data_IF_104285690360
#
_entry.id   IF_104285690360
#
_cell.length_a   1.000
_cell.length_b   1.000
_cell.length_c   1.000
_cell.angle_alpha   90.00
_cell.angle_beta   90.00
_cell.angle_gamma   90.00
#
_symmetry.space_group_name_H-M   'P 1'
#
loop_
_entity.id
_entity.type
_entity.pdbx_description
1 polymer ?
#
# COMPACT_ATOMS: atom_id res chain seq x y z
N UNK A 1 -22.55 -11.66 -20.83
CA UNK A 1 -22.91 -11.61 -19.34
C UNK A 1 -24.93 -11.83 -18.77
N UNK A 2 -24.10 -13.35 -18.27
CA UNK A 2 -25.30 -13.81 -17.64
C UNK A 2 -25.56 -13.45 -16.01
N UNK A 3 -27.13 -13.63 -15.68
CA UNK A 3 -27.80 -13.05 -14.33
C UNK A 3 -27.67 -14.06 -13.37
N UNK A 4 -27.32 -13.71 -12.23
CA UNK A 4 -26.74 -14.19 -10.90
C UNK A 4 -27.94 -15.46 -10.72
N UNK A 5 -29.09 -15.83 -11.26
CA UNK A 5 -29.57 -17.44 -11.14
C UNK A 5 -29.12 -17.72 -11.86
N UNK A 6 -28.75 -17.77 -13.02
CA UNK A 6 -28.02 -18.49 -13.83
C UNK A 6 -26.97 -18.98 -13.55
N UNK A 7 -25.97 -18.56 -12.41
CA UNK A 7 -24.67 -18.64 -11.97
C UNK A 7 -25.07 -19.84 -11.05
N UNK A 8 -26.61 -19.47 -9.98
CA UNK A 8 -27.05 -20.59 -8.84
C UNK A 8 -27.12 -21.73 -9.14
N UNK A 9 -27.94 -21.94 -10.55
CA UNK A 9 -28.70 -22.93 -11.14
C UNK A 9 -27.16 -24.04 -12.03
N UNK A 10 -26.17 -22.89 -12.38
CA UNK A 10 -24.65 -23.58 -13.56
C UNK A 10 -23.94 -24.61 -11.76
N UNK A 11 -24.12 -23.59 -10.80
CA UNK A 11 -23.31 -23.94 -9.70
C UNK A 11 -23.72 -25.45 -8.80
N UNK A 12 -25.11 -25.38 -8.87
CA UNK A 12 -26.23 -26.55 -8.47
C UNK A 12 -25.83 -27.85 -9.37
N UNK A 13 -25.88 -27.76 -10.71
CA UNK A 13 -25.78 -28.44 -11.90
C UNK A 13 -24.17 -29.60 -11.70
N UNK A 14 -23.30 -28.80 -11.38
CA UNK A 14 -21.80 -29.40 -10.96
C UNK A 14 -21.44 -29.35 -9.58
N UNK A 15 -22.67 -29.51 -8.96
CA UNK A 15 -22.37 -29.99 -7.21
C UNK A 15 -22.31 -31.59 -7.46
N UNK A 16 -21.09 -32.37 -6.24
CA UNK A 16 -20.39 -33.41 -6.42
C UNK A 16 -19.93 -33.80 -7.38
N UNK A 17 -19.70 -32.72 -8.24
CA UNK A 17 -18.78 -33.41 -9.19
C UNK A 17 -17.60 -33.07 -9.18
N UNK A 18 -16.28 -33.63 -10.19
CA UNK A 18 -14.69 -33.38 -9.78
C UNK A 18 -14.72 -31.88 -9.85
N UNK A 19 -13.47 -31.57 -9.13
CA UNK A 19 -13.40 -29.50 -9.16
C UNK A 19 -12.83 -28.86 -10.28
N UNK A 20 -12.34 -29.83 -11.41
CA UNK A 20 -12.12 -29.12 -12.77
C UNK A 20 -13.80 -28.54 -13.15
N UNK A 21 -14.48 -29.08 -12.68
CA UNK A 21 -15.98 -28.99 -13.64
C UNK A 21 -16.30 -27.09 -13.14
N UNK A 22 -15.79 -26.66 -11.82
CA UNK A 22 -15.75 -25.33 -11.53
C UNK A 22 -15.34 -24.20 -13.00
N UNK A 23 -14.26 -24.40 -13.60
CA UNK A 23 -13.74 -24.00 -14.96
C UNK A 23 -15.18 -23.32 -15.48
N UNK A 24 -16.04 -24.18 -15.68
CA UNK A 24 -17.49 -23.61 -16.10
C UNK A 24 -18.14 -22.48 -16.10
N UNK A 25 -18.02 -21.72 -14.76
CA UNK A 25 -18.26 -20.87 -14.10
C UNK A 25 -17.51 -19.53 -14.10
N UNK A 26 -16.40 -19.81 -15.28
CA UNK A 26 -15.61 -18.60 -15.67
C UNK A 26 -16.07 -18.00 -16.71
N UNK A 27 -16.81 -16.72 -16.30
CA UNK A 27 -17.65 -16.03 -17.00
C UNK A 27 -18.33 -14.77 -15.96
N UNK A 28 -18.69 -13.42 -16.72
CA UNK A 28 -19.23 -12.16 -16.36
C UNK A 28 -20.82 -12.62 -15.62
N UNK A 29 -21.30 -12.37 -14.06
CA UNK A 29 -22.81 -12.41 -13.73
C UNK A 29 -22.77 -11.12 -13.10
N UNK A 30 -24.56 -10.88 -13.47
CA UNK A 30 -24.96 -9.51 -12.95
C UNK A 30 -25.81 -9.69 -12.06
N UNK A 31 -25.33 -9.16 -10.10
CA UNK A 31 -25.89 -8.90 -9.23
C UNK A 31 -26.48 -7.49 -9.06
N UNK A 32 -27.56 -7.47 -9.89
CA UNK A 32 -28.10 -6.05 -8.97
C UNK A 32 -27.26 -4.75 -9.62
N UNK A 33 -26.66 -4.25 -8.18
CA UNK A 33 -26.30 -3.15 -8.34
C UNK A 33 -24.85 -3.41 -9.04
N UNK A 34 -24.36 -4.46 -9.26
CA UNK A 34 -22.60 -4.58 -9.79
C UNK A 34 -22.43 -5.87 -10.44
N UNK A 35 -21.85 -5.95 -11.11
CA UNK A 35 -20.92 -7.61 -11.95
C UNK A 35 -20.36 -7.83 -11.40
N UNK A 36 -19.77 -9.33 -10.92
CA UNK A 36 -19.09 -10.55 -10.44
C UNK A 36 -18.73 -10.83 -11.89
N UNK A 37 -16.84 -10.91 -11.77
CA UNK A 37 -16.48 -11.41 -12.79
C UNK A 37 -16.00 -12.73 -12.20
N UNK A 38 -15.85 -13.99 -12.24
CA UNK A 38 -14.93 -14.98 -12.33
C UNK A 38 -13.72 -15.23 -13.48
N UNK A 39 -12.71 -14.53 -13.10
CA UNK A 39 -11.24 -14.41 -14.20
C UNK A 39 -10.50 -15.76 -14.47
N UNK A 40 -10.26 -16.53 -13.31
CA UNK A 40 -9.51 -17.64 -13.01
C UNK A 40 -10.05 -18.73 -11.96
N UNK A 41 -10.51 -19.88 -12.44
CA UNK A 41 -10.87 -20.80 -11.62
C UNK A 41 -9.69 -21.66 -11.25
N UNK A 42 -9.46 -21.60 -10.09
CA UNK A 42 -8.33 -22.73 -9.06
C UNK A 42 -8.28 -24.18 -9.77
N UNK A 43 -7.21 -24.64 -9.94
CA UNK A 43 -7.47 -25.81 -10.88
C UNK A 43 -7.43 -27.10 -9.34
N UNK A 44 -7.31 -27.09 -8.26
CA UNK A 44 -7.24 -27.79 -7.56
C UNK A 44 -7.55 -27.32 -6.19
N UNK A 45 -8.23 -27.46 -5.06
CA UNK A 45 -8.16 -26.73 -3.52
C UNK A 45 -7.08 -26.57 -2.95
N UNK A 46 -5.78 -27.34 -3.36
CA UNK A 46 -4.68 -26.59 -2.91
C UNK A 46 -3.99 -25.59 -2.94
N UNK A 47 -4.16 -25.71 -5.01
CA UNK A 47 -3.56 -24.47 -5.55
C UNK A 47 -3.47 -22.76 -5.31
N UNK A 48 -2.98 -22.14 -5.88
CA UNK A 48 -3.32 -20.42 -5.70
C UNK A 48 -4.83 -20.64 -6.07
N UNK A 49 -5.56 -19.70 -5.16
CA UNK A 49 -7.02 -19.19 -5.09
C UNK A 49 -7.88 -18.43 -6.64
N UNK A 50 -9.06 -18.86 -7.12
CA UNK A 50 -9.52 -18.32 -7.88
C UNK A 50 -9.67 -16.90 -7.39
N UNK A 51 -9.06 -16.16 -8.99
CA UNK A 51 -9.35 -15.03 -9.05
C UNK A 51 -10.34 -14.12 -9.70
N UNK A 52 -11.28 -13.52 -8.93
CA UNK A 52 -12.18 -12.76 -9.40
C UNK A 52 -12.72 -11.26 -8.95
N UNK A 53 -13.27 -10.29 -9.72
CA UNK A 53 -13.47 -9.22 -9.32
C UNK A 53 -15.29 -8.67 -9.39
N UNK A 54 -15.31 -7.28 -8.93
CA UNK A 54 -16.53 -6.35 -9.22
C UNK A 54 -15.82 -5.37 -10.24
N UNK A 55 -17.19 -5.20 -10.49
CA UNK A 55 -17.41 -3.94 -11.04
C UNK A 55 -18.92 -3.23 -10.83
N UNK A 56 -18.73 -2.31 -9.99
CA UNK A 56 -19.77 -1.64 -9.55
C UNK A 56 -19.66 -0.14 -10.08
N UNK A 57 -20.46 0.17 -11.50
CA UNK A 57 -21.09 1.53 -11.75
C UNK A 57 -21.13 2.69 -10.54
N UNK A 58 -19.72 3.90 -11.17
CA UNK A 58 -19.87 4.51 -9.89
C UNK A 58 -21.22 5.08 -9.58
N UNK A 59 -22.11 5.41 -10.56
CA UNK A 59 -23.23 6.20 -10.24
C UNK A 59 -24.38 5.48 -9.03
N UNK A 60 -24.04 3.75 -8.82
CA UNK A 60 -24.81 3.09 -8.18
C UNK A 60 -23.89 2.83 -6.40
N UNK A 61 -22.52 3.54 -7.11
CA UNK A 61 -22.01 3.38 -5.57
C UNK A 61 -22.59 4.67 -4.57
N UNK A 62 -22.63 5.34 -5.34
CA UNK A 62 -23.45 7.18 -4.49
C UNK A 62 -22.48 7.32 -3.96
N UNK A 63 -21.01 7.60 -4.56
CA UNK A 63 -20.33 8.63 -4.08
C UNK A 63 -20.24 9.73 -4.69
N UNK A 64 -20.11 10.84 -4.09
CA UNK A 64 -19.77 12.70 -5.00
C UNK A 64 -18.70 12.43 -5.95
N UNK A 65 -18.69 13.00 -7.15
CA UNK A 65 -17.59 13.17 -7.56
C UNK A 65 -15.90 13.77 -7.19
N UNK A 66 -16.65 14.50 -6.21
CA UNK A 66 -15.14 15.71 -5.53
C UNK A 66 -14.72 14.48 -4.80
N UNK A 67 -14.79 13.16 -4.15
CA UNK A 67 -13.82 12.25 -3.79
C UNK A 67 -12.89 11.47 -4.99
N UNK A 68 -13.04 12.13 -5.73
CA UNK A 68 -12.29 11.54 -7.09
C UNK A 68 -11.63 12.88 -8.28
N UNK A 69 -12.00 13.67 -7.84
CA UNK A 69 -11.61 15.26 -8.68
C UNK A 69 -10.26 15.42 -8.71
N UNK A 70 -9.40 14.75 -7.88
CA UNK A 70 -7.85 15.00 -7.76
C UNK A 70 -7.40 13.54 -7.55
N UNK A 71 -6.26 13.34 -7.65
CA UNK A 71 -5.83 11.84 -7.83
C UNK A 71 -5.02 11.12 -6.07
N UNK A 72 -5.28 12.15 -5.53
CA UNK A 72 -4.76 12.49 -4.14
C UNK A 72 -5.95 11.69 -3.34
N UNK A 73 -6.98 12.16 -4.05
CA UNK A 73 -8.73 12.00 -3.36
C UNK A 73 -9.10 10.39 -3.85
N UNK A 74 -8.56 10.43 -5.14
CA UNK A 74 -8.89 9.02 -5.53
C UNK A 74 -8.13 7.95 -4.78
N UNK A 75 -6.57 8.25 -5.18
CA UNK A 75 -6.10 7.22 -4.19
C UNK A 75 -6.26 6.94 -2.61
N UNK A 76 -6.52 7.73 -1.92
CA UNK A 76 -6.76 7.81 -0.81
C UNK A 76 -8.53 7.19 -0.51
N UNK A 77 -9.34 7.33 -1.35
CA UNK A 77 -10.32 6.54 -1.50
C UNK A 77 -10.68 4.86 -1.67
N UNK A 78 -9.73 4.62 -3.04
CA UNK A 78 -9.26 3.12 -3.53
C UNK A 78 -8.77 3.08 -2.18
N UNK A 79 -7.45 3.41 -1.38
CA UNK A 79 -6.95 2.44 -0.25
C UNK A 79 -8.01 2.50 0.97
N UNK A 80 -8.84 3.06 1.14
CA UNK A 80 -10.15 3.60 2.25
C UNK A 80 -10.92 2.39 1.63
N UNK A 81 -11.00 2.09 0.85
CA UNK A 81 -12.46 1.32 0.39
C UNK A 81 -11.78 -0.55 0.33
N UNK A 82 -10.69 -0.44 -0.53
CA UNK A 82 -9.43 -1.64 0.13
C UNK A 82 -9.29 -2.20 1.77
N UNK A 83 -9.15 -1.35 2.46
CA UNK A 83 -9.47 -1.29 3.57
C UNK A 83 -10.25 -1.85 4.50
N UNK A 84 -11.61 -1.42 4.36
CA UNK A 84 -13.21 -1.17 4.57
C UNK A 84 -13.58 -3.10 3.85
N UNK A 85 -13.24 -3.51 2.93
CA UNK A 85 -13.46 -4.89 2.32
C UNK A 85 -12.48 -5.54 2.89
N UNK A 86 -11.35 -5.29 3.19
CA UNK A 86 -10.58 -6.74 3.57
C UNK A 86 -10.86 -7.01 5.23
N UNK A 87 -11.98 -5.66 5.99
CA UNK A 87 -12.01 -6.23 7.10
C UNK A 87 -13.40 -6.84 7.05
N UNK A 88 -14.12 -6.55 5.90
CA UNK A 88 -15.31 -7.54 5.67
C UNK A 88 -14.91 -9.01 5.61
N UNK A 89 -14.20 -9.07 4.53
CA UNK A 89 -13.55 -10.48 3.59
C UNK A 89 -13.67 -11.28 5.02
N UNK A 90 -12.58 -11.14 5.64
CA UNK A 90 -11.74 -11.40 6.92
C UNK A 90 -12.91 -12.28 7.76
N UNK A 91 -14.02 -11.25 7.93
CA UNK A 91 -15.00 -11.60 9.15
C UNK A 91 -15.80 -12.98 8.56
N UNK A 92 -15.82 -13.24 7.37
CA UNK A 92 -16.41 -14.57 5.84
C UNK A 92 -15.45 -15.01 5.83
N UNK A 93 -14.23 -15.17 5.55
CA UNK A 93 -13.22 -15.67 5.34
C UNK A 93 -13.08 -17.24 6.25
N UNK A 94 -13.15 -18.40 5.61
CA UNK A 94 -12.83 -19.93 6.07
C UNK A 94 -14.14 -20.36 6.51
N UNK A 95 -15.09 -19.80 6.30
CA UNK A 95 -17.01 -20.10 7.65
C UNK A 95 -17.24 -21.04 6.07
N UNK A 96 -16.79 -20.89 4.83
CA UNK A 96 -17.12 -22.32 4.14
C UNK A 96 -15.96 -23.27 4.48
N UNK A 97 -16.31 -24.11 4.87
CA UNK A 97 -15.17 -25.29 5.01
C UNK A 97 -15.40 -26.15 4.24
N UNK A 98 -14.20 -26.71 3.75
CA UNK A 98 -13.37 -27.68 2.79
C UNK A 98 -12.19 -28.43 3.15
N UNK A 99 -11.48 -28.57 1.86
CA UNK A 99 -9.87 -28.74 1.74
C UNK A 99 -9.09 -28.08 1.25
N UNK A 100 -8.20 -27.90 1.69
CA UNK A 100 -7.20 -26.78 1.09
C UNK A 100 -7.28 -25.38 1.85
N UNK A 101 -7.25 -24.47 0.67
CA UNK A 101 -7.91 -22.92 0.34
C UNK A 101 -9.65 -22.72 0.43
N UNK A 102 -10.39 -24.10 0.67
CA UNK A 102 -11.78 -23.50 0.78
C UNK A 102 -12.12 -22.80 1.74
N UNK A 103 -13.39 -21.96 0.87
CA UNK A 103 -13.80 -20.77 1.87
C UNK A 103 -13.16 -19.59 2.08
N UNK A 104 -11.95 -19.74 1.49
CA UNK A 104 -11.07 -18.36 2.03
C UNK A 104 -11.42 -17.41 0.72
N UNK A 105 -11.57 -15.82 1.55
CA UNK A 105 -11.84 -14.74 0.61
C UNK A 105 -10.67 -13.66 1.10
N UNK A 106 -10.22 -13.08 0.14
CA UNK A 106 -9.15 -11.82 0.58
C UNK A 106 -8.64 -11.38 -0.60
N UNK A 107 -8.31 -10.47 0.22
CA UNK A 107 -7.95 -9.10 -0.85
C UNK A 107 -6.48 -8.30 -0.28
N UNK A 108 -5.77 -7.53 -0.67
CA UNK A 108 -4.53 -7.40 -0.32
C UNK A 108 -4.61 -6.01 0.74
N UNK A 109 -3.52 -7.30 1.78
CA UNK A 109 -3.72 -6.26 3.02
C UNK A 109 -2.94 -5.09 2.82
N UNK A 110 -3.44 -3.92 3.52
CA UNK A 110 -2.60 -2.71 3.07
C UNK A 110 -1.99 -2.64 4.62
N UNK A 111 -0.62 -1.83 4.56
CA UNK A 111 -0.52 -1.33 5.84
C UNK A 111 -0.54 -0.02 5.88
N UNK A 112 0.35 0.55 6.99
CA UNK A 112 -0.05 1.90 7.56
C UNK A 112 0.18 3.21 6.22
N UNK A 113 1.03 2.81 5.54
CA UNK A 113 0.53 3.30 3.47
C UNK A 113 -0.18 3.25 3.24
N UNK A 114 -0.34 4.84 2.32
CA UNK A 114 -1.55 4.81 1.19
C UNK A 114 -1.15 4.78 0.43
N UNK A 115 -1.44 3.42 -0.80
CA UNK A 115 -0.89 3.45 -1.86
C UNK A 115 -2.12 3.13 -3.06
N UNK A 116 -1.81 3.56 -4.23
CA UNK A 116 -2.48 3.34 -5.35
C UNK A 116 -2.04 2.09 -5.31
N UNK A 117 -3.62 0.64 -5.53
CA UNK A 117 -3.46 -0.78 -5.71
C UNK A 117 -4.49 -0.87 -6.74
N UNK A 118 -3.78 -1.74 -7.65
CA UNK A 118 -4.95 -3.16 -8.36
C UNK A 118 -5.92 -3.59 -7.86
N UNK A 119 -5.70 -3.31 -6.67
CA UNK A 119 -6.71 -4.48 -5.64
C UNK A 119 -8.26 -3.35 -5.71
N UNK A 120 -8.02 -2.28 -5.38
CA UNK A 120 -9.47 -1.45 -5.92
C UNK A 120 -8.90 -0.50 -6.91
N UNK A 121 -9.62 -0.32 -8.19
CA UNK A 121 -9.09 0.75 -8.98
C UNK A 121 -10.60 1.67 -9.36
N UNK A 122 -10.37 3.01 -9.21
CA UNK A 122 -11.82 4.08 -9.71
C UNK A 122 -11.31 4.55 -10.88
N UNK A 123 -12.06 4.23 -11.77
CA UNK A 123 -12.14 4.82 -13.59
C UNK A 123 -13.09 5.93 -13.11
N UNK A 124 -13.56 6.42 -14.54
CA UNK A 124 -14.45 7.42 -14.82
C UNK A 124 -16.16 6.99 -14.67
N UNK A 125 -15.95 5.48 -14.47
CA UNK A 125 -17.64 5.19 -14.60
C UNK A 125 -17.30 3.81 -13.44
N UNK A 126 -16.58 3.43 -13.18
CA UNK A 126 -16.62 2.19 -12.44
C UNK A 126 -15.84 2.04 -11.56
N UNK A 127 -16.04 1.24 -10.30
CA UNK A 127 -15.03 0.85 -9.42
C UNK A 127 -15.09 -0.66 -9.75
N UNK A 128 -13.33 -0.87 -9.85
CA UNK A 128 -13.41 -2.06 -10.04
C UNK A 128 -12.40 -2.72 -8.82
N UNK A 129 -12.88 -4.02 -8.17
CA UNK A 129 -12.36 -4.65 -6.62
C UNK A 129 -11.83 -6.24 -7.34
N UNK A 130 -10.53 -6.24 -7.12
CA UNK A 130 -10.07 -7.50 -7.40
C UNK A 130 -9.76 -8.30 -6.21
N UNK A 131 -10.08 -9.64 -6.00
CA UNK A 131 -10.01 -10.36 -4.86
C UNK A 131 -9.65 -12.09 -5.39
N UNK A 132 -9.76 -12.63 -4.23
CA UNK A 132 -9.22 -14.01 -4.42
C UNK A 132 -10.15 -14.97 -3.37
N UNK A 133 -10.96 -15.89 -4.27
CA UNK A 133 -11.84 -16.89 -3.50
C UNK A 133 -11.50 -18.19 -3.63
N UNK A 134 -11.17 -19.22 -2.49
CA UNK A 134 -10.72 -20.21 -2.62
C UNK A 134 -12.12 -21.04 -2.75
N UNK A 135 -12.38 -21.95 -3.47
CA UNK A 135 -13.48 -22.46 -4.41
C UNK A 135 -13.93 -23.68 -3.44
N UNK A 136 -14.88 -23.70 -2.31
CA UNK A 136 -15.09 -24.87 -1.42
C UNK A 136 -14.89 -26.55 -2.03
N UNK A 137 -14.55 -27.63 -1.55
CA UNK A 137 -14.65 -29.08 -1.71
C UNK A 137 -14.12 -29.64 -0.27
N UNK A 138 -14.74 -31.10 -0.36
CA UNK A 138 -14.19 -32.28 -0.18
C UNK A 138 -13.47 -33.14 -0.68
N UNK A 139 -11.87 -33.38 -1.02
CA UNK A 139 -10.95 -33.39 -1.05
C UNK A 139 -10.84 -33.32 -2.70
N UNK A 140 -11.60 -33.64 -3.84
CA UNK A 140 -11.70 -33.40 -4.81
C UNK A 140 -12.87 -32.45 -5.62
N UNK A 141 -14.13 -33.31 -4.73
CA UNK A 141 -15.45 -33.02 -5.20
C UNK A 141 -15.80 -31.29 -4.60
N UNK A 142 -16.31 -31.01 -5.62
CA UNK A 142 -17.31 -30.13 -5.84
C UNK A 142 -18.45 -29.82 -4.14
N UNK A 143 -18.50 -28.58 -3.63
CA UNK A 143 -19.01 -28.08 -2.73
C UNK A 143 -19.65 -27.26 -3.06
N UNK A 144 -20.89 -26.62 -4.09
CA UNK A 144 -21.58 -26.15 -4.28
C UNK A 144 -22.56 -24.97 -3.50
N UNK A 145 -23.07 -25.63 -2.10
CA UNK A 145 -23.71 -25.00 -1.40
C UNK A 145 -22.57 -24.21 -0.36
N UNK A 146 -21.06 -24.71 -0.42
CA UNK A 146 -20.46 -23.77 0.08
C UNK A 146 -19.69 -22.61 -0.77
N UNK A 147 -19.59 -22.48 -1.72
CA UNK A 147 -19.67 -21.31 -2.90
C UNK A 147 -20.55 -20.86 -3.35
N UNK A 148 -21.96 -21.12 -2.90
CA UNK A 148 -23.25 -20.66 -2.57
C UNK A 148 -23.35 -19.51 -1.94
N UNK A 149 -22.79 -19.67 -0.41
CA UNK A 149 -22.99 -19.17 0.65
C UNK A 149 -22.10 -17.90 0.21
N UNK A 150 -20.91 -18.69 0.02
CA UNK A 150 -19.62 -16.99 -0.53
C UNK A 150 -20.22 -15.92 -1.16
N UNK A 151 -20.75 -16.23 -2.87
CA UNK A 151 -20.91 -15.68 -3.79
C UNK A 151 -22.60 -14.98 -3.64
N UNK A 152 -23.92 -15.63 -3.00
CA UNK A 152 -24.52 -15.03 -3.02
C UNK A 152 -25.50 -14.27 -1.26
N UNK A 153 -24.41 -14.84 -0.26
CA UNK A 153 -24.65 -14.29 1.18
C UNK A 153 -23.27 -13.49 1.53
N UNK A 154 -22.00 -13.67 1.63
CA UNK A 154 -21.22 -13.34 2.39
C UNK A 154 -20.14 -12.44 1.85
N UNK A 155 -20.13 -12.95 0.33
CA UNK A 155 -19.94 -11.33 -0.68
C UNK A 155 -20.53 -10.58 -0.99
N UNK A 156 -21.92 -10.65 -1.22
CA UNK A 156 -22.53 -8.84 -1.57
C UNK A 156 -22.92 -8.43 -0.11
N UNK A 157 -22.86 -8.91 1.32
CA UNK A 157 -22.93 -8.39 2.06
C UNK A 157 -21.46 -7.45 2.59
N UNK A 158 -20.07 -7.74 2.17
CA UNK A 158 -18.69 -7.49 2.24
C UNK A 158 -18.79 -6.02 1.21
N UNK A 159 -19.31 -6.31 0.02
CA UNK A 159 -19.67 -5.39 -0.63
C UNK A 159 -20.66 -3.88 -0.51
N UNK A 160 -21.77 -4.33 -0.24
CA UNK A 160 -22.98 -3.58 0.31
C UNK A 160 -21.78 -2.41 1.53
N UNK A 161 -21.00 -3.38 2.69
CA UNK A 161 -20.58 -2.19 3.49
C UNK A 161 -19.27 -1.56 3.21
N UNK A 162 -18.93 -1.78 1.92
CA UNK A 162 -17.34 -1.61 1.19
C UNK A 162 -17.64 -0.51 0.20
N UNK A 163 -18.44 -0.73 -0.50
CA UNK A 163 -18.46 0.10 -1.60
C UNK A 163 -19.59 0.71 -2.14
N UNK A 164 -20.33 1.34 -1.08
CA UNK A 164 -21.68 1.92 -1.32
C UNK A 164 -21.94 2.95 -0.32
N UNK A 165 -21.82 4.29 -0.36
CA UNK A 165 -21.26 5.48 0.08
C UNK A 165 -22.52 5.69 1.10
N UNK A 166 -23.84 5.09 0.67
CA UNK A 166 -25.47 5.07 1.79
C UNK A 166 -24.64 4.35 3.33
N UNK A 167 -23.84 3.07 2.88
CA UNK A 167 -23.45 2.39 4.08
C UNK A 167 -22.07 2.27 4.97
N UNK A 168 -21.61 3.82 4.76
CA UNK A 168 -20.21 3.97 5.09
C UNK A 168 -20.30 4.97 6.21
N UNK A 169 -19.25 4.83 6.55
CA UNK A 169 -18.71 6.40 7.88
C UNK A 169 -18.70 7.00 6.94
N UNK A 170 -19.19 8.30 6.82
CA UNK A 170 -19.06 9.64 6.07
C UNK A 170 -17.60 10.38 7.20
N UNK A 171 -17.50 10.69 8.57
CA UNK A 171 -16.50 10.70 9.14
C UNK A 171 -15.42 10.57 8.76
N UNK A 172 -15.33 8.93 8.68
CA UNK A 172 -14.12 8.57 8.07
C UNK A 172 -13.71 8.39 6.76
N UNK A 173 -14.63 8.12 6.04
CA UNK A 173 -14.09 8.66 4.86
C UNK A 173 -13.95 9.99 4.32
N UNK A 174 -14.46 11.34 4.80
CA UNK A 174 -14.07 12.27 4.76
C UNK A 174 -12.67 12.68 5.36
N UNK A 175 -12.35 12.04 6.53
CA UNK A 175 -11.04 12.21 7.09
C UNK A 175 -10.12 11.32 6.36
N UNK A 176 -10.12 10.35 5.85
CA UNK A 176 -9.06 9.97 4.85
C UNK A 176 -8.81 10.77 4.09
N UNK A 177 -10.11 11.37 3.44
CA UNK A 177 -9.91 12.00 2.01
C UNK A 177 -9.22 13.37 2.45
N UNK A 178 -9.74 14.20 3.40
CA UNK A 178 -9.10 15.55 3.77
C UNK A 178 -7.48 15.26 4.43
N UNK A 179 -7.54 13.99 4.58
CA UNK A 179 -5.71 14.11 5.39
C UNK A 179 -4.85 14.07 4.12
N UNK A 180 -5.06 13.03 3.18
CA UNK A 180 -4.50 12.99 1.46
C UNK A 180 -4.21 14.20 0.88
N UNK A 181 -5.46 15.73 1.06
CA UNK A 181 -4.95 16.50 0.47
C UNK A 181 -4.15 17.25 1.39
N UNK A 182 -4.08 17.20 2.69
CA UNK A 182 -3.31 17.99 3.60
C UNK A 182 -2.11 17.40 3.40
N UNK A 183 -1.77 16.05 3.23
CA UNK A 183 -0.50 16.00 3.06
C UNK A 183 0.52 15.86 1.67
N UNK A 184 -0.29 16.37 0.87
CA UNK A 184 -0.12 16.87 -0.99
C UNK A 184 -0.02 18.22 -0.49
N UNK A 185 -0.94 19.06 0.17
CA UNK A 185 -0.38 20.40 0.45
C UNK A 185 0.92 20.46 1.46
N UNK A 186 1.25 19.72 2.02
CA UNK A 186 2.00 19.82 2.67
C UNK A 186 3.43 19.86 2.02
N UNK A 187 3.00 18.65 1.19
CA UNK A 187 4.47 18.53 0.29
C UNK A 187 4.60 19.68 -0.72
N UNK A 188 3.64 19.84 -1.30
CA UNK A 188 4.24 21.09 -2.19
C UNK A 188 4.68 22.85 -1.08
N UNK A 189 4.23 22.50 -0.23
CA UNK A 189 4.60 23.58 0.52
C UNK A 189 5.98 23.33 0.92
N UNK A 190 6.16 22.32 1.25
CA UNK A 190 7.82 21.81 1.80
C UNK A 190 8.81 22.28 0.40
N UNK A 191 8.17 21.48 -0.90
CA UNK A 191 9.30 22.46 -2.18
C UNK A 191 9.27 23.76 -2.47
N UNK A 192 8.26 24.55 -2.16
CA UNK A 192 8.23 25.69 -2.05
C UNK A 192 8.75 26.80 -1.32
N UNK A 193 9.09 26.05 0.08
CA UNK A 193 10.21 26.52 1.47
C UNK A 193 11.68 25.79 1.06
N UNK A 194 11.76 24.79 0.14
CA UNK A 194 13.10 24.00 -0.20
C UNK A 194 13.67 23.67 1.45
N UNK A 195 12.26 22.78 1.84
CA UNK A 195 12.63 21.97 2.73
C UNK A 195 12.44 20.17 2.27
N UNK A 196 13.37 19.50 2.65
CA UNK A 196 13.02 18.33 1.72
C UNK A 196 12.61 17.03 2.92
N UNK A 197 12.28 17.03 4.24
CA UNK A 197 11.94 16.70 5.38
C UNK A 197 11.23 17.40 5.89
N UNK A 198 9.94 16.94 6.71
CA UNK A 198 9.46 17.26 8.02
C UNK A 198 8.54 16.69 8.90
N UNK A 199 8.99 16.71 10.21
CA UNK A 199 7.87 15.75 11.22
C UNK A 199 7.56 16.51 12.05
N UNK A 200 5.91 16.41 12.14
CA UNK A 200 5.46 17.02 12.75
C UNK A 200 5.84 16.98 14.47
N UNK A 201 5.44 17.79 15.04
CA UNK A 201 5.28 17.81 16.52
C UNK A 201 4.03 16.93 16.83
N UNK A 202 4.45 16.04 17.67
CA UNK A 202 2.87 14.87 18.12
C UNK A 202 2.95 13.70 17.56
N UNK A 203 3.96 13.68 16.29
CA UNK A 203 3.94 12.55 15.79
C UNK A 203 4.62 11.03 16.73
N UNK A 204 4.28 10.07 16.34
CA UNK A 204 4.69 8.34 17.26
C UNK A 204 5.57 7.93 16.03
N UNK A 205 6.67 8.23 16.60
CA UNK A 205 8.28 7.80 15.63
C UNK A 205 8.04 6.28 15.57
N UNK A 206 8.20 5.58 17.08
CA UNK A 206 8.70 4.51 17.33
C UNK A 206 7.66 3.30 16.69
N UNK A 207 7.71 2.36 16.49
CA UNK A 207 6.60 1.03 16.02
C UNK A 207 6.78 0.32 16.98
N UNK A 208 5.40 -1.01 17.23
CA UNK A 208 5.58 -1.69 18.13
C UNK A 208 6.60 -2.62 18.20
N UNK A 209 7.15 -2.73 17.03
CA UNK A 209 8.14 -3.57 17.22
C UNK A 209 8.70 -3.80 16.33
N UNK A 210 10.35 -4.26 16.02
CA UNK A 210 10.44 -4.19 14.47
C UNK A 210 10.10 -4.95 13.53
N UNK A 211 9.33 -5.86 13.85
CA UNK A 211 8.06 -6.35 12.41
C UNK A 211 7.02 -5.76 12.14
N UNK A 212 6.35 -5.14 13.17
CA UNK A 212 5.18 -4.37 13.43
C UNK A 212 5.38 -2.99 12.61
N UNK A 213 4.27 -2.49 11.56
CA UNK A 213 3.53 -1.81 10.57
C UNK A 213 3.29 -0.32 11.89
N UNK A 214 2.53 -1.01 13.29
CA UNK A 214 1.44 -0.10 13.87
C UNK A 214 2.45 0.61 15.32
N UNK A 215 1.43 1.60 15.25
CA UNK A 215 2.79 2.94 16.20
C UNK A 215 3.03 1.97 17.42
N UNK A 216 3.60 2.27 18.23
CA UNK A 216 4.20 2.03 19.74
C UNK A 216 2.82 2.64 20.38
N UNK A 217 2.40 1.68 21.49
CA UNK A 217 2.02 2.27 22.53
C UNK A 217 2.57 3.18 23.74
N UNK A 218 1.86 4.43 23.69
CA UNK A 218 2.68 4.90 25.18
C UNK A 218 4.16 4.93 25.16
N UNK A 219 4.36 5.72 23.57
CA UNK A 219 5.69 6.17 23.21
C UNK A 219 5.66 8.01 23.11
N UNK A 220 6.79 8.33 23.72
CA UNK A 220 6.68 9.95 23.93
C UNK A 220 6.70 10.82 22.72
N UNK A 221 5.70 11.48 22.48
CA UNK A 221 5.28 12.28 20.89
C UNK A 221 6.68 12.74 21.38
N UNK A 222 6.81 12.75 18.89
CA UNK A 222 7.76 14.14 18.83
C UNK A 222 8.09 15.37 19.32
N UNK A 223 9.02 15.95 19.34
CA UNK A 223 8.72 17.62 19.42
C UNK A 223 10.22 17.53 18.97
N UNK A 224 9.86 19.10 18.12
CA UNK A 224 10.93 19.41 17.33
C UNK A 224 12.22 20.12 18.25
N UNK A 225 13.24 20.68 17.39
CA UNK A 225 14.34 21.42 17.92
C UNK A 225 13.65 23.01 17.66
N UNK A 226 13.50 24.07 18.49
CA UNK A 226 13.06 25.07 18.54
C UNK A 226 13.91 25.42 17.13
N UNK A 227 15.25 25.41 16.82
CA UNK A 227 15.74 26.41 15.69
C UNK A 227 15.75 25.45 14.48
N UNK A 228 14.88 24.18 14.47
CA UNK A 228 14.29 23.72 12.87
C UNK A 228 13.03 23.79 13.12
N UNK A 229 12.18 24.26 13.81
CA UNK A 229 10.95 24.39 13.74
C UNK A 229 10.48 25.21 13.08
N UNK A 230 9.43 25.14 12.00
CA UNK A 230 8.38 25.85 10.48
C UNK A 230 7.17 25.50 11.54
N UNK A 231 6.26 25.81 10.61
CA UNK A 231 5.05 25.99 10.26
C UNK A 231 4.25 26.05 9.32
N UNK A 232 3.23 25.27 8.89
CA UNK A 232 2.69 25.36 7.64
C UNK A 232 1.17 25.11 7.68
N UNK A 233 0.66 26.12 7.23
CA UNK A 233 -1.18 26.19 7.00
C UNK A 233 -1.56 25.03 6.00
N UNK A 234 -2.71 24.09 6.50
CA UNK A 234 -2.75 23.02 5.42
C UNK A 234 -4.64 22.95 5.54
N UNK A 235 -5.06 23.02 4.39
CA UNK A 235 -6.80 22.75 3.85
C UNK A 235 -7.55 22.69 5.25
N UNK A 236 -7.03 21.63 5.86
CA UNK A 236 -8.21 20.62 6.73
C UNK A 236 -8.19 20.99 8.03
N UNK A 237 -6.24 20.68 8.18
CA UNK A 237 -5.63 20.47 9.34
C UNK A 237 -5.85 21.79 10.58
N UNK A 238 -5.81 23.12 9.24
CA UNK A 238 -5.19 23.97 9.71
C UNK A 238 -3.37 24.22 10.12
N UNK A 239 -3.04 25.31 11.16
CA UNK A 239 -2.11 25.41 11.46
C UNK A 239 -1.05 23.77 11.92
N UNK A 240 -0.07 23.76 11.64
CA UNK A 240 1.25 22.59 11.64
C UNK A 240 1.99 22.95 12.15
N UNK A 241 2.65 22.43 13.06
CA UNK A 241 4.37 22.60 13.69
C UNK A 241 5.19 21.59 13.56
N UNK A 242 6.45 21.62 13.22
CA UNK A 242 7.21 20.50 13.26
C UNK A 242 8.76 21.06 12.95
N UNK A 243 9.23 19.86 12.66
CA UNK A 243 11.11 20.14 12.36
C UNK A 243 10.74 20.00 11.08
N UNK A 244 11.23 20.87 10.62
CA UNK A 244 11.30 21.20 8.75
C UNK A 244 13.02 20.99 8.39
N UNK A 245 13.58 20.04 8.01
CA UNK A 245 14.99 19.67 7.01
C UNK A 245 15.07 20.43 6.07
N UNK A 246 15.75 21.61 5.89
CA UNK A 246 16.23 22.29 3.99
C UNK A 246 17.44 21.43 3.66
N UNK A 247 17.18 21.79 2.36
CA UNK A 247 17.87 20.95 1.85
C UNK A 247 19.14 20.86 1.58
N UNK A 248 20.61 20.11 1.45
CA UNK A 248 21.44 20.48 2.07
C UNK A 248 22.33 19.34 3.07
N UNK A 249 23.69 19.47 3.45
CA UNK A 249 23.83 17.96 4.25
C UNK A 249 23.30 18.17 5.88
N UNK A 250 22.35 17.05 6.21
CA UNK A 250 21.77 17.18 7.56
C UNK A 250 22.33 16.00 8.70
N UNK A 251 22.99 16.07 9.62
CA UNK A 251 23.84 15.10 9.83
C UNK A 251 22.68 14.88 11.12
N UNK A 252 22.46 13.78 11.41
CA UNK A 252 21.41 12.77 12.81
C UNK A 252 22.40 12.35 13.66
N UNK A 253 23.39 12.62 14.38
CA UNK A 253 24.03 12.78 15.80
C UNK A 253 23.34 12.18 16.67
N UNK A 254 23.99 11.35 17.97
CA UNK A 254 23.74 10.74 19.44
C UNK A 254 24.48 9.45 19.76
N UNK A 255 23.79 9.30 20.66
CA UNK A 255 24.43 7.92 21.42
C UNK A 255 23.57 6.42 21.20
N UNK A 256 23.98 5.37 21.60
CA UNK A 256 22.67 4.46 20.99
C UNK A 256 21.62 4.98 22.34
N UNK A 257 20.62 4.33 21.46
CA UNK A 257 19.13 4.41 22.08
C UNK A 257 18.82 5.90 22.15
N UNK A 258 19.58 6.71 21.21
CA UNK A 258 18.90 8.09 21.23
C UNK A 258 17.48 7.97 20.28
N UNK A 259 17.33 7.21 19.75
CA UNK A 259 16.25 7.04 18.98
C UNK A 259 16.93 7.83 17.09
N UNK A 260 17.81 7.34 16.74
CA UNK A 260 18.64 8.40 15.41
C UNK A 260 18.00 7.37 14.42
N UNK A 261 17.79 6.04 14.50
CA UNK A 261 17.66 4.76 13.72
C UNK A 261 15.98 5.11 13.49
N UNK A 262 15.58 5.12 14.55
CA UNK A 262 13.85 5.06 14.52
C UNK A 262 13.42 6.41 13.90
N UNK A 263 14.12 7.83 14.09
CA UNK A 263 13.97 8.72 13.16
C UNK A 263 13.97 8.73 11.58
N UNK A 264 15.15 7.81 11.42
CA UNK A 264 15.63 7.22 9.83
C UNK A 264 14.59 6.70 9.56
N UNK A 265 13.92 5.64 10.42
CA UNK A 265 13.21 4.94 9.58
C UNK A 265 11.72 5.66 9.68
N UNK A 266 11.30 6.24 10.01
CA UNK A 266 10.22 7.48 10.12
C UNK A 266 10.55 8.06 8.82
N UNK A 267 11.28 8.86 8.77
CA UNK A 267 11.79 9.42 7.71
C UNK A 267 12.07 8.30 6.57
N UNK A 268 12.45 7.46 5.87
CA UNK A 268 12.34 6.57 4.99
C UNK A 268 11.05 6.30 4.71
N UNK A 269 9.97 5.99 5.58
CA UNK A 269 8.98 5.67 5.76
C UNK A 269 7.93 6.84 4.93
N UNK A 270 8.48 8.20 4.97
CA UNK A 270 7.97 9.24 5.15
C UNK A 270 7.92 10.20 3.50
N UNK A 271 8.60 9.13 2.52
CA UNK A 271 8.26 8.97 1.35
C UNK A 271 6.64 8.77 0.86
N UNK A 272 5.80 7.92 1.44
CA UNK A 272 4.55 7.98 1.33
C UNK A 272 3.92 8.63 2.18
N UNK A 273 2.52 8.77 1.52
CA UNK A 273 1.48 9.13 2.27
C UNK A 273 1.05 8.25 3.82
N UNK A 274 0.47 8.34 4.89
CA UNK A 274 -0.05 7.29 6.10
C UNK A 274 -1.47 7.53 6.51
N UNK A 275 -2.20 6.33 6.36
CA UNK A 275 -3.83 7.03 7.16
C UNK A 275 -3.73 7.25 8.64
N UNK A 276 -4.84 7.61 8.88
CA UNK A 276 -5.04 8.10 10.44
C UNK A 276 -4.82 7.31 11.35
N UNK A 277 -4.17 8.00 12.22
CA UNK A 277 -3.75 7.00 13.77
C UNK A 277 -2.93 6.35 13.51
N UNK A 278 -2.15 6.48 12.10
CA UNK A 278 -0.83 5.66 12.23
C UNK A 278 0.16 6.52 13.44
N UNK A 279 0.31 7.61 13.71
CA UNK A 279 0.86 8.66 13.96
C UNK A 279 2.59 9.29 13.46
N UNK A 280 2.40 9.34 11.99
CA UNK A 280 3.43 9.63 11.16
C UNK A 280 2.77 10.17 10.18
N UNK A 281 1.08 10.89 10.24
CA UNK A 281 0.53 10.95 8.81
C UNK A 281 1.28 12.28 8.60
N UNK A 282 1.86 13.38 9.34
CA UNK A 282 2.45 14.84 8.62
C UNK A 282 4.12 14.15 9.24
N UNK A 283 4.58 12.97 9.09
CA UNK A 283 6.48 12.75 8.65
C UNK A 283 6.61 12.51 6.90
N UNK A 284 6.96 13.56 6.36
CA UNK A 284 6.72 13.58 5.27
C UNK A 284 8.10 13.76 4.44
N UNK A 285 8.94 13.35 3.42
CA UNK A 285 9.80 13.25 3.07
C UNK A 285 9.67 13.35 1.43
N UNK A 286 10.75 14.21 0.59
CA UNK A 286 11.00 14.62 -0.57
C UNK A 286 10.61 13.17 -1.35
N UNK A 287 9.57 12.74 -2.02
CA UNK A 287 8.97 11.80 -2.43
C UNK A 287 10.15 10.83 -3.50
N UNK A 288 11.23 11.62 -4.09
CA UNK A 288 12.47 10.86 -4.74
C UNK A 288 13.24 10.28 -3.73
N UNK A 289 13.13 10.44 -2.49
CA UNK A 289 14.21 10.00 -1.51
C UNK A 289 14.32 8.33 -1.34
N UNK A 290 15.97 8.09 -1.58
CA UNK A 290 16.23 6.76 -1.23
C UNK A 290 17.52 6.71 -0.03
N UNK A 291 17.09 5.34 0.56
CA UNK A 291 17.73 5.05 1.22
C UNK A 291 18.90 4.40 1.14
N UNK A 292 20.18 4.53 1.57
CA UNK A 292 21.56 3.59 1.15
C UNK A 292 22.04 3.27 2.27
N UNK A 293 22.99 2.50 2.27
CA UNK A 293 23.35 1.39 3.07
C UNK A 293 25.07 0.94 3.05
N UNK A 294 26.05 0.47 3.51
CA UNK A 294 27.04 -0.22 2.90
C UNK A 294 27.05 -1.72 2.82
N UNK A 295 26.86 -2.11 1.31
CA UNK A 295 26.71 -3.17 1.00
C UNK A 295 28.08 -4.01 0.76
N UNK A 296 28.60 -4.68 1.21
CA UNK A 296 29.78 -5.39 0.91
C UNK A 296 29.31 -6.43 0.27
N UNK A 297 30.13 -7.20 -0.75
CA UNK A 297 29.43 -8.39 -2.04
C UNK A 297 28.86 -7.52 -2.58
N UNK A 298 27.87 -6.71 -2.70
CA UNK A 298 26.83 -6.42 -4.08
C UNK A 298 27.89 -6.63 -5.21
N UNK A 299 26.67 -6.94 -6.55
CA UNK A 299 27.63 -7.11 -7.18
C UNK A 299 27.18 -5.38 -8.31
N UNK A 300 28.08 -4.35 -8.87
CA UNK A 300 28.15 -3.81 -10.03
C UNK A 300 28.70 -3.79 -11.12
N UNK A 301 27.89 -2.66 -12.25
CA UNK A 301 27.65 -3.53 -13.54
C UNK A 301 28.13 -1.84 -14.08
N UNK A 302 29.11 -1.61 -14.82
CA UNK A 302 28.94 -0.22 -15.55
C UNK A 302 28.70 0.82 -15.25
N UNK A 303 29.14 1.04 -13.83
CA UNK A 303 28.09 2.98 -13.02
C UNK A 303 29.64 3.49 -13.24
N UNK A 304 29.32 4.63 -12.92
CA UNK A 304 30.84 5.68 -12.92
C UNK A 304 30.75 6.02 -11.68
N UNK A 305 31.70 5.86 -10.93
CA UNK A 305 32.22 6.29 -9.54
C UNK A 305 32.68 7.23 -9.37
N UNK A 306 33.37 7.94 -10.43
CA UNK A 306 34.88 8.61 -10.50
C UNK A 306 34.35 9.84 -9.88
N UNK A 307 32.69 10.45 -9.60
CA UNK A 307 32.55 11.34 -8.72
C UNK A 307 33.87 11.13 -6.93
N UNK A 308 33.48 9.95 -6.70
CA UNK A 308 33.73 9.45 -5.41
C UNK A 308 35.13 8.65 -5.63
N UNK A 309 35.38 7.84 -6.14
CA UNK A 309 36.86 7.09 -5.83
C UNK A 309 37.06 7.04 -7.18
N UNK A 310 38.43 7.87 -7.37
CA UNK A 310 38.97 7.95 -8.67
C UNK A 310 40.71 6.78 -7.73
N UNK A 311 41.40 6.47 -9.00
CA UNK A 311 42.81 5.96 -8.92
C UNK A 311 42.62 4.58 -8.28
N UNK A 312 41.84 3.31 -8.29
CA UNK A 312 42.26 2.30 -7.69
C UNK A 312 43.12 0.95 -7.11
N UNK A 313 43.59 0.82 -6.33
CA UNK A 313 44.81 -0.02 -6.60
C UNK A 313 44.88 -1.05 -7.32
N UNK A 314 44.03 -1.07 -8.01
CA UNK A 314 43.88 -2.61 -8.82
C UNK A 314 44.00 -1.81 -9.93
N UNK A 315 43.85 -0.46 -10.62
CA UNK A 315 43.69 0.00 -11.61
C UNK A 315 42.59 -0.30 -12.62
N UNK A 316 41.40 -0.43 -11.85
CA UNK A 316 39.83 -0.57 -12.70
C UNK A 316 39.45 0.63 -13.31
N UNK A 317 38.69 0.84 -14.28
CA UNK A 317 38.51 1.92 -14.65
C UNK A 317 37.17 2.42 -13.72
N UNK A 318 37.01 3.67 -13.10
CA UNK A 318 35.90 4.21 -12.64
C UNK A 318 34.96 4.53 -13.26
N UNK A 319 35.45 5.08 -14.20
CA UNK A 319 34.09 6.04 -15.22
C UNK A 319 33.32 4.36 -15.56
N UNK A 320 33.99 3.66 -15.17
CA UNK A 320 32.66 2.21 -16.09
C UNK A 320 33.37 1.24 -15.13
N UNK A 321 33.21 1.30 -13.86
CA UNK A 321 33.00 0.50 -12.77
C UNK A 321 32.48 -1.09 -12.64
N UNK A 322 32.87 -1.81 -12.66
CA UNK A 322 32.48 -3.27 -12.74
C UNK A 322 32.81 -3.90 -11.73
N UNK A 323 32.06 -4.73 -10.54
CA UNK A 323 32.57 -5.30 -9.80
C UNK A 323 31.26 -6.68 -9.61
N UNK A 324 31.91 -8.24 -9.33
CA UNK A 324 30.69 -8.86 -8.52
C UNK A 324 31.09 -8.98 -7.11
N UNK A 325 32.08 -8.07 -6.60
CA UNK A 325 31.87 -8.06 -4.68
C UNK A 325 32.59 -6.54 -4.35
N UNK A 326 31.83 -5.95 -4.31
CA UNK A 326 31.99 -4.23 -4.12
C UNK A 326 32.23 -4.32 -2.18
N UNK A 327 33.21 -3.33 -2.02
CA UNK A 327 33.74 -3.02 -0.58
C UNK A 327 32.15 -2.13 -0.30
N UNK A 328 32.05 -2.10 0.62
CA UNK A 328 31.15 -0.99 1.71
C UNK A 328 30.87 0.42 0.70
N UNK A 329 31.98 1.17 0.63
CA UNK A 329 32.30 2.31 0.34
C UNK A 329 32.06 2.42 -0.85
N UNK A 330 32.06 1.06 -1.95
CA UNK A 330 32.31 1.22 -3.56
C UNK A 330 30.72 1.44 -3.68
N UNK A 331 29.74 0.45 -3.04
CA UNK A 331 28.56 -0.10 -2.86
C UNK A 331 27.95 1.50 -2.50
N UNK A 332 28.31 2.05 -1.72
CA UNK A 332 27.39 3.42 -1.43
C UNK A 332 28.23 4.64 -2.46
N UNK A 333 29.08 4.38 -3.42
CA UNK A 333 29.36 5.38 -4.05
C UNK A 333 28.88 5.14 -5.17
N UNK A 334 28.48 3.65 -5.81
CA UNK A 334 27.82 3.07 -6.60
C UNK A 334 25.99 3.38 -6.64
N UNK A 335 25.84 3.04 -5.46
CA UNK A 335 24.16 3.60 -4.99
C UNK A 335 23.66 5.36 -5.16
N UNK A 336 24.56 6.04 -4.85
CA UNK A 336 24.50 7.60 -5.05
C UNK A 336 24.07 7.48 -6.55
N UNK A 337 25.40 7.40 -7.11
CA UNK A 337 25.27 7.58 -8.07
C UNK A 337 23.80 7.07 -9.33
N UNK A 338 23.97 5.87 -9.28
CA UNK A 338 22.25 4.50 -9.61
C UNK A 338 21.25 6.11 -8.75
N UNK A 339 21.16 6.21 -7.33
CA UNK A 339 19.91 6.84 -7.42
C UNK A 339 19.79 8.36 -8.05
N UNK A 340 21.37 9.20 -8.64
CA UNK A 340 21.17 10.68 -9.00
C UNK A 340 20.64 9.99 -10.45
N UNK A 341 21.07 9.22 -11.04
CA UNK A 341 20.46 8.51 -12.47
C UNK A 341 19.58 8.25 -12.40
N UNK A 342 18.66 7.65 -11.25
CA UNK A 342 17.17 7.22 -11.17
C UNK A 342 15.87 8.92 -10.93
N UNK A 343 16.78 9.61 -11.14
CA UNK A 343 16.28 10.79 -10.28
C UNK A 343 15.44 11.33 -8.90
N UNK A 344 16.87 10.72 -7.82
CA UNK A 344 17.12 11.10 -6.80
C UNK A 344 17.25 12.07 -6.38
N UNK A 345 16.68 12.73 -5.52
CA UNK A 345 16.93 14.11 -5.09
C UNK A 345 17.24 14.19 -3.68
N UNK A 346 17.46 13.22 -2.76
CA UNK A 346 17.52 13.07 -1.51
C UNK A 346 18.10 11.86 -1.16
N UNK A 347 18.78 11.08 -0.61
CA UNK A 347 19.85 10.51 -0.11
C UNK A 347 19.71 10.51 1.49
N UNK A 348 18.92 8.96 2.25
CA UNK A 348 18.79 8.79 3.80
C UNK A 348 20.45 7.82 3.78
N UNK A 349 21.40 8.10 3.81
CA UNK A 349 22.48 7.54 4.34
C UNK A 349 22.76 6.69 6.19
N UNK A 350 22.78 5.34 6.09
CA UNK A 350 22.79 4.74 6.95
C UNK A 350 23.99 4.38 7.18
N UNK A 351 24.65 4.98 8.11
CA UNK A 351 26.64 4.37 8.54
C UNK A 351 26.67 3.17 8.97
N UNK A 352 25.49 2.33 9.27
CA UNK A 352 25.63 0.51 10.00
C UNK A 352 26.53 -0.29 8.97
#
# INVERSE_FOLDING_TARGET
>A
MKSSNELRTMLRAIDHKSYPSYRSLAEEYRFGTYVLVIDHVQGDPFASPSALHLEIPWKQSGFPEELRDQDCKRIALQDHLTRLFFSQTERFSFRAKGSGKSGLISISRCAQEVLERSACEISRDTITVRFHVGFPAFGRTIDAGGLEKILFDFLPKAAEKSFFAKNLDRKSLQAAVWLAEDQTELRQRMRERNVVAFVANGSILPRKSGVSDQPMKDSIPFVSPKTMEQSFVLPHHGEIRGMAVPAGITLIVGGGYHGKSTLLSALQMGVYDHVAGDGREFVLVDETAVKLRAEEGRSIRNTDISMFINDLPNGKNTKSFSTPDASGSTSQAAGVLEGIEAGSRLFLIDED
#
